data_IF_555506272301
#
_entry.id   IF_555506272301
#
_cell.length_a   1.000
_cell.length_b   1.000
_cell.length_c   1.000
_cell.angle_alpha   90.00
_cell.angle_beta   90.00
_cell.angle_gamma   90.00
#
_symmetry.space_group_name_H-M   'P 1'
#
loop_
_entity.id
_entity.type
_entity.pdbx_description
1 polymer ?
#
# COMPACT_ATOMS: atom_id res chain seq x y z
N UNK A 1 -20.69 -40.30 -60.61
CA UNK A 1 -21.27 -38.38 -60.61
C UNK A 1 -22.22 -38.39 -59.10
N UNK A 2 -21.18 -36.58 -58.80
CA UNK A 2 -21.06 -36.22 -57.47
C UNK A 2 -22.42 -36.09 -56.76
N UNK A 3 -22.57 -35.96 -55.47
CA UNK A 3 -23.47 -35.47 -54.42
C UNK A 3 -23.19 -35.77 -53.10
N UNK A 4 -22.41 -35.09 -51.99
CA UNK A 4 -22.60 -35.46 -50.80
C UNK A 4 -22.33 -34.05 -50.46
N UNK A 5 -23.63 -33.42 -50.26
CA UNK A 5 -23.57 -32.20 -49.15
C UNK A 5 -25.05 -31.90 -48.14
N UNK A 6 -24.87 -32.19 -47.22
CA UNK A 6 -25.40 -31.57 -46.50
C UNK A 6 -25.71 -32.22 -44.77
N UNK A 7 -24.59 -31.80 -43.98
CA UNK A 7 -24.69 -30.23 -42.80
C UNK A 7 -23.47 -30.27 -42.01
N UNK A 8 -22.89 -29.48 -42.40
CA UNK A 8 -21.83 -28.83 -41.45
C UNK A 8 -22.21 -27.26 -41.43
N UNK A 9 -22.79 -27.71 -40.33
CA UNK A 9 -23.57 -25.95 -39.99
C UNK A 9 -24.27 -25.45 -38.50
N UNK A 10 -22.98 -26.83 -37.70
CA UNK A 10 -23.43 -26.54 -35.94
C UNK A 10 -21.81 -25.68 -35.79
N UNK A 11 -21.02 -25.47 -36.09
CA UNK A 11 -19.63 -25.14 -35.95
C UNK A 11 -18.99 -24.40 -36.10
N UNK A 12 -19.70 -23.07 -36.09
CA UNK A 12 -19.14 -21.89 -37.01
C UNK A 12 -19.89 -20.48 -35.59
N UNK A 13 -20.67 -20.68 -34.32
CA UNK A 13 -21.02 -19.50 -34.03
C UNK A 13 -20.34 -19.21 -32.25
N UNK A 14 -19.14 -20.17 -32.05
CA UNK A 14 -18.36 -20.21 -30.56
C UNK A 14 -17.46 -19.14 -30.45
N UNK A 15 -16.86 -18.40 -31.67
CA UNK A 15 -16.19 -17.17 -32.01
C UNK A 15 -16.42 -16.20 -31.70
N UNK A 16 -17.38 -15.61 -31.67
CA UNK A 16 -18.05 -13.90 -31.50
C UNK A 16 -18.31 -13.20 -30.35
N UNK A 17 -17.40 -13.99 -28.98
CA UNK A 17 -17.58 -13.74 -27.69
C UNK A 17 -16.46 -13.34 -27.10
N UNK A 18 -15.20 -12.63 -28.07
CA UNK A 18 -14.30 -11.95 -27.33
C UNK A 18 -14.85 -10.49 -26.49
N UNK A 19 -15.60 -11.10 -25.79
CA UNK A 19 -15.26 -10.08 -24.39
C UNK A 19 -14.09 -9.04 -24.58
N UNK A 20 -14.09 -7.86 -24.54
CA UNK A 20 -13.11 -7.38 -24.75
C UNK A 20 -12.37 -7.03 -23.11
N UNK A 21 -11.55 -7.65 -22.30
CA UNK A 21 -10.75 -7.48 -21.17
C UNK A 21 -10.26 -6.56 -21.33
N UNK A 22 -10.94 -5.25 -21.57
CA UNK A 22 -9.87 -3.80 -20.98
C UNK A 22 -9.36 -4.44 -19.65
N UNK A 23 -7.86 -4.52 -19.57
CA UNK A 23 -7.82 -4.08 -18.08
C UNK A 23 -7.80 -2.51 -18.13
N UNK A 24 -8.43 -2.55 -16.28
CA UNK A 24 -8.68 -1.18 -15.93
C UNK A 24 -7.32 -0.43 -15.80
N UNK A 25 -7.18 0.58 -16.40
CA UNK A 25 -6.48 1.32 -16.34
C UNK A 25 -5.98 2.00 -14.49
N UNK A 26 -4.90 1.25 -14.03
CA UNK A 26 -4.81 1.91 -13.09
C UNK A 26 -4.25 3.43 -13.11
N UNK A 27 -4.95 4.13 -12.14
CA UNK A 27 -5.18 6.02 -12.62
C UNK A 27 -4.48 6.60 -11.09
N UNK A 28 -4.33 5.58 -10.00
CA UNK A 28 -3.82 6.15 -8.32
C UNK A 28 -2.99 5.08 -7.91
N UNK A 29 -2.07 5.83 -6.89
CA UNK A 29 -1.51 4.68 -6.08
C UNK A 29 -1.90 5.18 -4.49
N UNK A 30 -2.48 4.16 -3.97
CA UNK A 30 -2.56 4.54 -2.59
C UNK A 30 -1.27 3.37 -2.11
N UNK A 31 -0.59 4.19 -0.93
CA UNK A 31 0.52 3.50 0.21
C UNK A 31 0.36 3.40 1.43
N UNK A 32 0.90 2.00 2.34
CA UNK A 32 0.63 1.58 3.59
C UNK A 32 1.83 0.88 3.79
N UNK A 33 2.38 1.35 4.74
CA UNK A 33 3.67 0.53 5.37
C UNK A 33 4.75 1.52 6.15
N UNK A 34 6.11 1.11 5.81
CA UNK A 34 6.93 2.13 7.26
C UNK A 34 8.07 2.93 6.88
N UNK A 35 8.95 3.27 6.95
CA UNK A 35 10.51 4.00 6.48
C UNK A 35 10.71 4.10 5.50
N UNK A 36 10.65 2.79 4.76
CA UNK A 36 10.95 2.86 3.49
C UNK A 36 10.04 3.31 2.32
N UNK A 37 8.97 4.02 2.96
CA UNK A 37 7.92 4.50 2.33
C UNK A 37 6.98 5.48 2.54
N UNK A 38 7.94 6.23 3.81
CA UNK A 38 7.49 7.69 4.25
C UNK A 38 7.72 8.42 3.94
N UNK A 39 7.22 9.66 3.36
CA UNK A 39 7.40 10.71 2.49
C UNK A 39 7.94 11.90 3.64
N UNK A 40 7.33 11.86 4.53
CA UNK A 40 7.52 12.90 5.73
C UNK A 40 6.42 13.21 6.82
N UNK A 41 5.40 11.47 6.98
CA UNK A 41 4.25 11.87 7.92
C UNK A 41 4.42 11.35 9.18
N UNK A 42 5.64 10.90 9.88
CA UNK A 42 6.41 10.77 11.09
C UNK A 42 7.03 12.05 11.34
N UNK A 43 7.38 12.84 10.63
CA UNK A 43 8.58 13.91 10.43
C UNK A 43 7.19 15.12 10.99
N UNK A 44 6.06 15.20 10.44
CA UNK A 44 5.12 15.94 10.44
C UNK A 44 4.39 15.65 12.02
N UNK A 45 4.18 14.43 11.86
CA UNK A 45 3.51 14.05 13.58
C UNK A 45 4.58 14.29 14.40
N UNK A 46 5.69 14.39 14.46
CA UNK A 46 7.11 14.40 16.16
C UNK A 46 7.29 15.99 15.51
N UNK A 47 6.43 16.96 14.82
CA UNK A 47 6.62 18.42 15.21
C UNK A 47 8.02 18.89 14.49
N UNK A 48 8.79 18.00 13.24
CA UNK A 48 9.97 18.09 12.56
C UNK A 48 11.03 17.01 13.20
N UNK A 49 10.72 16.92 14.43
CA UNK A 49 11.72 16.20 15.25
C UNK A 49 12.22 14.20 15.01
N UNK A 50 11.54 13.93 14.32
CA UNK A 50 12.29 12.08 13.73
C UNK A 50 11.35 11.95 12.20
N UNK A 51 12.48 11.85 11.73
CA UNK A 51 13.61 11.60 11.24
C UNK A 51 14.77 12.49 11.83
N UNK A 52 15.85 12.45 12.64
CA UNK A 52 16.46 13.41 12.90
C UNK A 52 17.14 13.98 11.53
N UNK A 53 17.05 15.02 11.06
CA UNK A 53 17.71 15.73 10.11
C UNK A 53 19.31 15.19 9.85
N UNK A 54 19.87 15.55 11.03
CA UNK A 54 21.52 15.24 10.87
C UNK A 54 21.85 13.73 10.09
N UNK A 55 20.77 12.80 10.42
CA UNK A 55 21.22 11.47 9.61
C UNK A 55 20.38 11.24 8.10
N UNK A 56 19.41 12.08 7.99
CA UNK A 56 17.91 11.82 7.28
C UNK A 56 17.98 13.22 6.74
N UNK A 57 18.97 13.68 5.78
CA UNK A 57 18.71 15.01 5.07
C UNK A 57 17.68 15.63 4.38
N UNK A 58 16.79 14.84 4.20
CA UNK A 58 15.87 14.60 2.99
C UNK A 58 14.25 14.83 3.71
N UNK A 59 14.64 16.03 4.38
CA UNK A 59 13.54 16.50 4.88
C UNK A 59 12.43 15.95 5.29
N UNK A 60 13.09 14.55 6.16
CA UNK A 60 11.38 13.61 6.86
C UNK A 60 11.25 12.49 6.17
N UNK A 61 12.18 12.50 5.08
CA UNK A 61 12.29 10.68 4.48
C UNK A 61 13.50 10.08 4.90
N UNK A 62 13.27 8.88 5.54
CA UNK A 62 14.16 7.97 5.78
C UNK A 62 15.10 7.75 4.64
N UNK A 63 15.72 8.53 4.41
CA UNK A 63 16.75 8.48 2.79
C UNK A 63 17.20 9.72 2.97
N UNK A 64 18.67 9.53 2.23
CA UNK A 64 19.33 11.14 1.71
C UNK A 64 19.00 11.90 0.30
N UNK A 65 17.64 11.30 0.20
CA UNK A 65 16.78 12.14 -1.20
C UNK A 65 14.92 11.64 -0.89
N UNK A 66 14.77 11.31 -2.37
CA UNK A 66 13.35 10.44 -2.52
C UNK A 66 12.87 9.55 -1.90
N UNK A 67 12.01 8.82 -1.45
CA UNK A 67 11.73 7.53 -1.37
C UNK A 67 11.28 6.69 -2.73
N UNK A 68 10.93 5.75 -3.01
CA UNK A 68 10.51 4.63 -4.10
C UNK A 68 9.06 5.66 -4.74
N UNK A 69 8.13 5.82 -4.01
CA UNK A 69 6.87 6.15 -3.73
C UNK A 69 6.74 7.69 -4.57
N UNK A 70 8.07 8.86 -4.36
CA UNK A 70 8.02 9.67 -4.69
C UNK A 70 8.58 9.48 -6.21
N UNK A 71 8.92 8.72 -6.93
CA UNK A 71 9.45 8.45 -8.13
C UNK A 71 8.30 8.36 -9.33
N UNK A 72 7.25 8.14 -8.69
CA UNK A 72 5.98 7.31 -9.10
C UNK A 72 5.60 9.15 -10.18
N UNK A 73 5.95 10.36 -9.51
CA UNK A 73 5.19 11.57 -10.04
C UNK A 73 5.65 11.69 -11.10
N UNK A 74 6.84 11.31 -11.77
CA UNK A 74 7.31 11.65 -13.30
C UNK A 74 6.50 10.36 -14.33
N UNK A 75 5.58 9.80 -13.90
CA UNK A 75 4.47 9.17 -14.44
C UNK A 75 3.15 9.39 -14.76
N UNK A 76 2.80 10.13 -15.81
CA UNK A 76 1.52 10.93 -15.39
C UNK A 76 0.15 11.03 -15.25
N UNK A 77 0.17 9.15 -15.32
CA UNK A 77 -0.91 8.41 -14.65
C UNK A 77 -1.05 8.76 -13.05
N UNK A 78 -0.16 9.05 -12.40
CA UNK A 78 0.02 9.14 -10.82
C UNK A 78 0.33 10.55 -10.44
N UNK A 79 0.89 11.60 -11.22
CA UNK A 79 1.07 12.69 -10.93
C UNK A 79 0.07 13.60 -10.14
N UNK A 80 -0.22 13.83 -8.82
CA UNK A 80 -0.89 14.54 -8.13
C UNK A 80 -2.48 13.14 -7.36
N UNK A 81 -2.16 11.91 -8.13
CA UNK A 81 -3.13 11.05 -7.87
C UNK A 81 -2.19 10.01 -6.61
N UNK A 82 -1.30 10.39 -6.11
CA UNK A 82 -0.25 9.27 -5.07
C UNK A 82 -0.79 10.24 -3.27
N UNK A 83 -1.51 8.48 -2.78
CA UNK A 83 -2.19 8.63 -1.32
C UNK A 83 -0.67 7.86 -0.49
N UNK A 84 -0.18 8.68 0.28
CA UNK A 84 0.95 8.19 1.03
C UNK A 84 0.81 7.96 2.54
N UNK A 85 0.08 6.97 3.22
CA UNK A 85 -0.47 6.81 4.62
C UNK A 85 0.63 5.81 5.64
N UNK A 86 1.96 5.54 4.98
CA UNK A 86 3.58 5.17 5.39
C UNK A 86 3.92 5.54 6.58
N UNK A 87 4.28 5.39 7.66
CA UNK A 87 4.64 6.32 8.61
C UNK A 87 5.77 5.19 9.61
N UNK A 88 7.02 6.02 9.22
CA UNK A 88 8.35 5.41 9.79
C UNK A 88 8.18 4.35 11.16
N UNK A 89 8.62 2.91 11.15
CA UNK A 89 8.70 2.36 12.62
C UNK A 89 7.63 1.32 12.31
N UNK A 90 6.66 2.24 11.40
CA UNK A 90 5.24 0.87 11.46
C UNK A 90 5.95 -0.30 11.34
N UNK A 91 4.92 -1.01 12.56
CA UNK A 91 4.98 -2.60 12.54
C UNK A 91 3.74 -3.29 11.69
N UNK A 92 3.24 -4.38 11.46
CA UNK A 92 2.81 -4.77 10.65
C UNK A 92 1.15 -5.15 11.11
N UNK A 93 1.74 -4.67 12.98
CA UNK A 93 0.37 -5.08 13.54
C UNK A 93 0.33 -3.70 13.85
N UNK A 94 -0.78 -2.93 14.93
CA UNK A 94 -0.74 -1.47 15.13
C UNK A 94 -0.10 -0.92 15.91
N UNK A 95 1.27 -1.49 16.41
CA UNK A 95 2.34 -0.69 16.66
C UNK A 95 3.49 -0.27 16.11
N UNK A 96 3.96 0.80 16.76
CA UNK A 96 5.18 1.60 15.85
C UNK A 96 6.05 1.62 16.16
N UNK A 97 7.34 0.78 15.47
CA UNK A 97 8.70 0.56 16.70
C UNK A 97 9.33 2.22 17.12
N UNK A 98 9.26 3.49 17.02
CA UNK A 98 9.93 4.35 16.97
C UNK A 98 9.00 5.06 18.17
N UNK A 99 8.00 4.81 18.43
CA UNK A 99 7.46 5.16 19.69
C UNK A 99 8.08 5.28 21.20
N UNK A 100 9.04 3.78 20.87
CA UNK A 100 9.82 3.65 22.37
C UNK A 100 10.88 5.14 22.19
N UNK A 101 11.46 5.68 21.01
CA UNK A 101 12.16 6.98 21.27
C UNK A 101 11.75 8.20 21.82
N UNK A 102 10.39 8.09 22.07
CA UNK A 102 9.84 9.62 22.52
C UNK A 102 9.81 9.57 24.32
N UNK A 103 10.06 10.18 24.73
CA UNK A 103 9.16 10.30 26.65
C UNK A 103 7.78 10.46 26.46
N UNK A 104 7.22 9.56 27.71
CA UNK A 104 5.65 9.60 27.62
C UNK A 104 5.54 11.06 27.42
N UNK A 105 4.09 11.18 27.08
CA UNK A 105 3.45 12.24 26.72
C UNK A 105 4.12 13.50 25.68
N UNK A 106 4.99 13.18 25.02
CA UNK A 106 5.84 14.07 24.08
C UNK A 106 4.77 14.24 22.70
N UNK A 107 4.00 12.92 22.07
CA UNK A 107 3.36 12.89 21.30
C UNK A 107 1.66 12.73 21.64
N UNK A 108 1.06 13.37 21.19
CA UNK A 108 -0.75 13.92 21.23
C UNK A 108 -1.30 12.45 21.46
N UNK A 109 -0.85 11.67 20.14
CA UNK A 109 -1.18 9.79 19.99
C UNK A 109 -0.05 9.67 19.43
N UNK A 110 0.42 8.31 19.92
CA UNK A 110 1.57 7.27 19.14
C UNK A 110 1.27 7.18 17.61
N UNK A 111 2.64 7.25 16.85
CA UNK A 111 2.67 6.82 15.57
C UNK A 111 1.72 5.51 15.51
N UNK A 112 1.39 4.90 14.30
CA UNK A 112 0.71 3.89 13.99
C UNK A 112 1.49 3.67 13.29
N UNK A 113 1.22 1.64 13.46
CA UNK A 113 1.41 0.48 12.45
C UNK A 113 0.40 0.70 11.64
N UNK A 114 0.76 -0.41 10.76
CA UNK A 114 0.06 -0.63 9.37
C UNK A 114 -1.25 -1.16 9.43
N UNK A 115 -1.94 -1.83 10.85
CA UNK A 115 -2.54 -2.20 10.59
C UNK A 115 -3.57 -0.24 11.30
N UNK A 116 -3.28 0.16 11.79
CA UNK A 116 -3.91 1.66 12.06
C UNK A 116 -4.18 2.51 11.31
N UNK A 117 -2.94 2.57 10.26
CA UNK A 117 -2.81 3.35 8.88
C UNK A 117 -4.11 2.64 7.80
N UNK A 118 -4.18 1.31 7.88
CA UNK A 118 -5.51 0.79 6.90
C UNK A 118 -6.34 1.20 7.51
N UNK A 119 -6.95 1.14 8.94
CA UNK A 119 -7.95 1.45 9.92
C UNK A 119 -8.32 3.04 9.92
N UNK A 120 -7.48 3.57 9.95
CA UNK A 120 -8.14 5.35 9.73
C UNK A 120 -8.32 5.26 8.34
N UNK A 121 -7.97 5.19 7.03
CA UNK A 121 -8.12 5.28 5.95
C UNK A 121 -9.45 4.06 5.69
N UNK A 122 -10.21 3.40 5.82
CA UNK A 122 -10.90 2.34 6.01
C UNK A 122 -12.22 3.10 6.59
N UNK A 123 -12.08 4.12 7.87
CA UNK A 123 -12.89 4.92 8.71
C UNK A 123 -13.40 5.30 8.09
N UNK A 124 -12.74 6.27 7.00
CA UNK A 124 -13.36 7.36 6.30
C UNK A 124 -13.50 6.96 4.92
N UNK A 125 -13.09 6.01 4.34
CA UNK A 125 -13.49 6.07 2.89
C UNK A 125 -13.96 3.94 3.28
N UNK A 126 -15.00 3.38 3.47
CA UNK A 126 -15.40 2.19 3.64
C UNK A 126 -15.22 1.40 2.27
N UNK A 127 -15.38 2.15 1.40
CA UNK A 127 -15.23 1.65 0.12
C UNK A 127 -14.13 1.99 -0.59
N UNK A 128 -13.03 1.29 -0.97
CA UNK A 128 -12.07 1.72 -1.80
C UNK A 128 -12.51 2.27 -3.26
N UNK A 129 -11.49 2.76 -4.09
CA UNK A 129 -11.35 3.01 -5.20
C UNK A 129 -10.60 1.92 -5.84
N UNK A 130 -11.37 1.36 -7.05
CA UNK A 130 -11.20 -0.15 -7.71
C UNK A 130 -9.75 0.28 -8.69
N UNK A 131 -9.89 1.61 -9.29
CA UNK A 131 -9.02 1.84 -10.50
C UNK A 131 -7.31 2.35 -9.90
N UNK A 132 -7.25 1.85 -8.75
CA UNK A 132 -6.06 2.27 -7.58
C UNK A 132 -5.29 0.73 -7.23
N UNK A 133 -3.76 1.22 -7.60
CA UNK A 133 -3.35 0.27 -6.96
C UNK A 133 -3.06 0.85 -5.06
N UNK A 134 -2.98 -0.49 -4.43
CA UNK A 134 -2.68 -0.61 -3.16
C UNK A 134 -1.56 -1.02 -3.06
N UNK A 135 -0.23 -0.71 -2.24
CA UNK A 135 0.47 -1.34 -1.88
C UNK A 135 1.10 -0.96 -0.23
N UNK A 136 1.08 -2.40 0.04
CA UNK A 136 1.91 -2.67 1.50
C UNK A 136 3.11 -3.00 1.46
N UNK A 137 4.04 -1.90 2.26
CA UNK A 137 4.99 -2.36 2.17
C UNK A 137 5.76 -2.16 4.18
N UNK A 138 5.82 -3.43 4.96
CA UNK A 138 5.86 -3.16 6.26
C UNK A 138 6.54 -4.89 6.19
N UNK A 139 7.14 -4.98 7.67
CA UNK A 139 7.28 -5.75 8.03
C UNK A 139 9.03 -5.88 9.13
N UNK A 140 9.99 -5.19 8.24
CA UNK A 140 11.10 -4.94 8.93
C UNK A 140 11.24 -4.63 10.28
N UNK A 141 10.53 -3.40 10.96
CA UNK A 141 10.60 -3.04 12.03
C UNK A 141 9.90 -4.24 12.99
N UNK A 142 9.18 -5.41 12.73
CA UNK A 142 8.94 -6.24 13.23
C UNK A 142 9.91 -6.60 14.40
N UNK A 143 10.99 -6.75 13.51
CA UNK A 143 11.95 -7.51 13.65
C UNK A 143 13.26 -6.90 14.56
N UNK A 144 13.13 -5.83 14.78
CA UNK A 144 13.70 -4.91 15.43
C UNK A 144 14.12 -4.72 17.08
N UNK A 145 13.04 -5.60 17.42
CA UNK A 145 12.96 -4.87 18.96
C UNK A 145 12.13 -6.20 19.61
N UNK A 146 12.73 -7.51 19.62
CA UNK A 146 12.42 -8.56 20.38
C UNK A 146 12.29 -9.91 19.65
N UNK A 147 12.52 -11.56 20.55
CA UNK A 147 12.92 -12.38 19.23
C UNK A 147 11.55 -12.34 17.92
N UNK A 148 11.99 -12.59 17.14
CA UNK A 148 10.91 -12.12 16.04
C UNK A 148 9.79 -13.41 15.90
N UNK A 149 9.02 -13.37 15.32
CA UNK A 149 8.17 -14.38 15.21
C UNK A 149 7.21 -13.95 14.22
N UNK A 150 8.09 -14.42 12.25
CA UNK A 150 7.55 -14.31 11.77
C UNK A 150 5.95 -14.40 11.02
N UNK A 151 5.40 -15.92 12.05
CA UNK A 151 4.42 -15.68 11.76
C UNK A 151 3.11 -14.84 12.02
N UNK A 152 3.47 -13.94 13.38
CA UNK A 152 2.95 -12.44 13.58
C UNK A 152 2.49 -11.91 13.06
N UNK A 153 3.92 -11.48 11.76
CA UNK A 153 4.23 -10.63 10.75
C UNK A 153 3.75 -10.95 9.36
N UNK A 154 3.55 -12.36 8.79
CA UNK A 154 2.60 -13.14 8.29
C UNK A 154 0.98 -12.74 8.12
N UNK A 155 0.36 -12.97 9.29
CA UNK A 155 -0.49 -12.95 9.86
C UNK A 155 -1.05 -11.54 9.50
N UNK A 156 -0.58 -10.63 10.15
CA UNK A 156 -0.84 -9.07 9.93
C UNK A 156 -0.73 -8.51 8.68
N UNK A 157 0.32 -8.97 7.94
CA UNK A 157 0.17 -8.75 6.61
C UNK A 157 -0.99 -8.93 5.71
N UNK A 158 -1.43 -10.36 6.38
CA UNK A 158 -2.45 -11.35 5.71
C UNK A 158 -3.77 -10.50 5.86
N UNK A 159 -4.16 -10.44 7.44
CA UNK A 159 -4.90 -9.59 7.51
C UNK A 159 -5.14 -8.04 7.11
N UNK A 160 -3.76 -7.39 6.74
CA UNK A 160 -4.01 -6.40 6.09
C UNK A 160 -4.58 -6.43 4.89
N UNK A 161 -3.97 -6.49 3.92
CA UNK A 161 -4.52 -7.35 2.37
C UNK A 161 -6.14 -7.51 2.37
N UNK A 162 -6.25 -8.76 3.20
CA UNK A 162 -7.74 -9.10 3.09
C UNK A 162 -8.73 -7.78 4.02
N UNK A 163 -8.44 -7.09 4.50
CA UNK A 163 -9.02 -5.98 4.55
C UNK A 163 -9.22 -4.72 3.65
N UNK A 164 -8.53 -4.60 2.64
CA UNK A 164 -8.29 -3.64 1.63
C UNK A 164 -9.07 -4.34 0.67
N UNK A 165 -8.73 -6.08 0.70
CA UNK A 165 -9.65 -6.42 -0.62
C UNK A 165 -11.42 -6.42 -0.33
N UNK A 166 -11.40 -7.05 0.84
CA UNK A 166 -12.49 -6.86 1.37
C UNK A 166 -13.23 -5.00 1.30
N UNK A 167 -12.83 -4.39 1.15
CA UNK A 167 -12.84 -2.98 1.23
C UNK A 167 -12.83 -2.23 -0.69
N UNK A 168 -12.65 -3.26 -1.24
CA UNK A 168 -12.64 -3.58 -2.63
C UNK A 168 -11.67 -2.92 -3.92
N UNK A 169 -10.47 -3.17 -2.63
CA UNK A 169 -9.34 -2.85 -3.22
C UNK A 169 -9.12 -4.40 -4.47
N UNK A 170 -8.39 -3.75 -5.93
CA UNK A 170 -8.73 -5.19 -6.70
C UNK A 170 -7.25 -5.29 -7.14
N UNK A 171 -6.03 -4.44 -6.83
CA UNK A 171 -4.54 -4.25 -7.06
C UNK A 171 -3.90 -4.26 -5.72
N UNK A 172 -3.51 -5.29 -4.97
CA UNK A 172 -2.96 -5.02 -3.88
C UNK A 172 -1.93 -5.83 -3.91
N UNK A 173 -0.28 -5.14 -4.06
CA UNK A 173 0.97 -5.86 -3.35
C UNK A 173 1.59 -5.75 -2.06
#
# INVERSE_FOLDING_TARGET
MKKQILVLSILSISTLITGQVSAEEIKGLTVFGDSLSDNGNAFKATNGFFPPNNLYPSQGRFSNGQVWVEYFNDDPRFTNNISNFAFGGAQTGTENAENLKFPPGFLPFPLPGLQTEIDQVLAKTPRLDSNRLYVIWAGGNDYLNAPPNPIISVTNLTTAINKLTSAGAIYSL
#
